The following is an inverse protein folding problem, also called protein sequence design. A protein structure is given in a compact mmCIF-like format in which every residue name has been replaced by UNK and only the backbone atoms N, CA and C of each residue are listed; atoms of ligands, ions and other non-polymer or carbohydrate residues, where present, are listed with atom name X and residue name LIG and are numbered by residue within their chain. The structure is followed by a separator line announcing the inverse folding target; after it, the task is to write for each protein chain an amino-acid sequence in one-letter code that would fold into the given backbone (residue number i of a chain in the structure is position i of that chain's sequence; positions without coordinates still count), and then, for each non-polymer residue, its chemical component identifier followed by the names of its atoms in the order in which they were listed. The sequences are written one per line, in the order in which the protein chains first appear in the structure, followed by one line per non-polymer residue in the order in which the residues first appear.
data_IF_501131420318
#
_entry.id   IF_501131420318
#
_cell.length_a   1.000
_cell.length_b   1.000
_cell.length_c   1.000
_cell.angle_alpha   90.00
_cell.angle_beta   90.00
_cell.angle_gamma   90.00
#
_symmetry.space_group_name_H-M   'P 1'
#
loop_
_entity.id
_entity.type
_entity.pdbx_description
1 polymer ?
#
# COMPACT_ATOMS: atom_id res chain seq x y z
N UNK A 1 -7.53 -24.41 17.17
CA UNK A 1 -7.20 -23.38 15.95
C UNK A 1 -8.84 -23.05 15.94
N UNK A 2 -8.30 -21.52 15.97
CA UNK A 2 -9.62 -21.02 15.96
C UNK A 2 -9.87 -20.22 14.59
N UNK A 3 -11.12 -20.72 14.56
CA UNK A 3 -11.31 -20.91 13.10
C UNK A 3 -11.35 -19.15 12.47
N UNK A 4 -10.43 -18.65 11.83
CA UNK A 4 -10.12 -17.26 11.40
C UNK A 4 -12.07 -17.30 10.46
N UNK A 5 -12.46 -16.38 10.91
CA UNK A 5 -14.03 -15.71 10.00
C UNK A 5 -13.47 -14.81 8.91
N UNK A 6 -13.98 -15.85 7.67
CA UNK A 6 -13.37 -15.55 6.22
C UNK A 6 -14.71 -14.41 6.02
N UNK A 7 -14.82 -13.20 5.38
CA UNK A 7 -15.90 -12.07 4.89
C UNK A 7 -16.83 -13.12 3.58
N UNK A 8 -17.62 -13.19 3.95
CA UNK A 8 -18.52 -13.55 2.59
C UNK A 8 -18.82 -12.10 1.49
N UNK A 9 -18.88 -12.58 0.44
CA UNK A 9 -19.66 -11.12 -0.09
C UNK A 9 -20.51 -10.30 0.90
N UNK A 10 -21.78 -10.57 1.25
CA UNK A 10 -22.44 -10.22 1.60
C UNK A 10 -21.90 -9.49 3.22
N UNK A 11 -21.36 -10.15 4.10
CA UNK A 11 -19.92 -9.38 4.47
C UNK A 11 -18.83 -8.36 4.12
N UNK A 12 -18.46 -8.57 3.49
CA UNK A 12 -17.97 -7.35 2.41
C UNK A 12 -18.75 -6.20 2.21
N UNK A 13 -19.88 -6.55 1.75
CA UNK A 13 -20.90 -5.42 1.47
C UNK A 13 -21.50 -4.77 2.25
N UNK A 14 -21.76 -5.25 3.85
CA UNK A 14 -21.89 -4.91 4.84
C UNK A 14 -21.05 -3.65 5.70
N UNK A 15 -19.58 -4.35 5.52
CA UNK A 15 -18.77 -3.56 5.68
C UNK A 15 -18.23 -2.64 5.32
N UNK A 16 -17.91 -2.32 3.94
CA UNK A 16 -18.03 -1.49 3.02
C UNK A 16 -18.83 0.13 3.12
N UNK A 17 -20.14 -0.29 3.09
CA UNK A 17 -21.16 0.42 3.24
C UNK A 17 -21.30 1.01 4.72
N UNK A 18 -20.99 0.19 5.65
CA UNK A 18 -20.88 0.87 6.83
C UNK A 18 -19.92 1.95 7.39
N UNK A 19 -18.45 1.49 6.64
CA UNK A 19 -17.62 1.46 7.07
C UNK A 19 -16.50 2.33 6.16
N UNK A 20 -17.22 3.10 5.00
CA UNK A 20 -16.15 3.58 3.95
C UNK A 20 -16.59 5.62 4.35
N UNK A 21 -15.49 6.12 3.58
CA UNK A 21 -15.46 7.84 4.11
C UNK A 21 -15.06 7.96 2.72
N UNK A 22 -14.97 9.26 3.02
CA UNK A 22 -14.60 10.14 1.62
C UNK A 22 -13.41 10.54 1.76
N UNK A 23 -12.60 10.58 0.22
CA UNK A 23 -11.19 10.88 0.89
C UNK A 23 -11.16 12.16 0.79
N UNK A 24 -10.45 13.15 1.84
CA UNK A 24 -10.58 14.43 1.72
C UNK A 24 -9.30 14.53 0.25
N UNK A 25 -9.50 15.76 -0.75
CA UNK A 25 -9.05 16.23 -1.99
C UNK A 25 -7.35 16.22 -1.52
N UNK A 26 -7.26 17.35 -0.36
CA UNK A 26 -6.04 17.67 0.08
C UNK A 26 -5.00 16.98 1.04
N UNK A 27 -5.53 15.73 0.91
CA UNK A 27 -4.60 14.48 1.50
C UNK A 27 -5.06 13.39 1.02
N UNK A 28 -5.26 13.40 -0.37
CA UNK A 28 -5.13 12.08 -1.62
C UNK A 28 -4.00 11.66 -1.93
N UNK A 29 -2.99 11.98 -1.59
CA UNK A 29 -1.59 11.19 -1.61
C UNK A 29 -0.59 11.34 -0.45
N UNK A 30 -1.65 11.44 0.80
CA UNK A 30 -1.02 10.85 1.88
C UNK A 30 -1.57 9.31 1.80
N UNK A 31 0.17 8.41 2.11
CA UNK A 31 -0.43 7.01 2.21
C UNK A 31 -0.59 6.46 3.33
N UNK A 32 -0.85 5.07 3.55
CA UNK A 32 -0.57 4.31 4.35
C UNK A 32 -0.53 2.51 3.77
N UNK A 33 0.06 1.57 4.58
CA UNK A 33 0.36 0.12 4.46
C UNK A 33 -1.35 -0.30 4.27
N UNK A 34 -0.99 -1.64 3.55
CA UNK A 34 -2.42 -2.33 3.29
C UNK A 34 -3.03 -2.68 4.30
N UNK A 35 -1.98 -2.83 5.63
CA UNK A 35 -2.38 -3.77 6.58
C UNK A 35 -3.90 -3.09 7.37
N UNK A 36 -4.38 -4.24 7.84
CA UNK A 36 -5.61 -4.68 8.58
C UNK A 36 -5.27 -3.62 9.95
N UNK A 37 -4.06 -3.46 10.47
CA UNK A 37 -3.92 -3.15 11.79
C UNK A 37 -4.12 -1.65 11.84
N UNK A 38 -4.44 -0.82 10.97
CA UNK A 38 -4.29 0.26 11.37
C UNK A 38 -5.55 0.72 12.02
N UNK A 39 -5.80 1.65 13.36
CA UNK A 39 -7.06 1.93 14.31
C UNK A 39 -7.78 3.38 13.03
N UNK A 40 -9.25 2.67 13.25
CA UNK A 40 -10.03 3.60 12.67
C UNK A 40 -9.72 5.02 13.09
N UNK A 41 -9.83 6.15 12.16
CA UNK A 41 -10.09 7.52 13.03
C UNK A 41 -9.94 8.51 11.77
N UNK A 42 -10.59 9.60 12.54
CA UNK A 42 -11.08 10.51 11.17
C UNK A 42 -10.40 10.78 10.41
N UNK A 43 -9.28 11.03 10.45
CA UNK A 43 -8.15 11.10 9.67
C UNK A 43 -7.51 10.41 8.99
N UNK A 44 -7.62 9.21 9.14
CA UNK A 44 -6.77 7.39 8.63
C UNK A 44 -6.58 8.00 6.77
N UNK A 45 -5.23 8.04 6.65
CA UNK A 45 -5.24 8.19 4.52
C UNK A 45 -5.50 7.38 4.25
N UNK A 46 -6.25 7.56 3.22
CA UNK A 46 -7.19 6.80 1.97
C UNK A 46 -6.76 5.87 1.18
N UNK A 47 -5.36 6.21 0.88
CA UNK A 47 -4.74 5.65 0.28
C UNK A 47 -3.78 4.76 0.92
N UNK A 48 -4.18 3.67 0.71
CA UNK A 48 -3.63 2.33 0.87
C UNK A 48 -2.41 1.33 -0.29
N UNK A 49 -1.37 1.58 0.05
CA UNK A 49 -0.10 0.77 -1.14
C UNK A 49 0.50 -0.20 -0.30
N UNK A 50 1.21 -1.54 -0.58
CA UNK A 50 1.93 -1.92 -0.27
C UNK A 50 3.20 -1.67 0.33
N UNK A 51 3.22 -1.30 1.50
CA UNK A 51 4.39 -0.82 2.55
C UNK A 51 4.61 0.93 2.22
N UNK A 52 3.88 1.42 2.29
CA UNK A 52 3.29 2.93 2.15
C UNK A 52 4.05 3.89 1.03
N UNK A 53 4.77 4.87 1.46
CA UNK A 53 5.58 5.60 0.95
C UNK A 53 7.43 5.06 0.28
N UNK A 54 7.36 4.44 1.47
CA UNK A 54 9.25 3.64 1.01
C UNK A 54 8.43 1.84 -0.06
N UNK A 55 7.16 1.81 0.13
CA UNK A 55 6.62 1.02 -0.96
C UNK A 55 6.82 1.76 -2.41
N UNK A 56 6.48 2.55 -2.40
CA UNK A 56 6.17 3.69 -3.51
C UNK A 56 7.72 3.83 -4.32
N UNK A 57 8.87 3.89 -3.34
CA UNK A 57 9.94 4.20 -3.61
C UNK A 57 10.93 2.98 -4.16
N UNK A 58 10.35 1.63 -3.48
CA UNK A 58 10.78 0.26 -3.65
C UNK A 58 10.47 0.00 -4.72
N UNK A 59 9.11 -0.08 -5.31
CA UNK A 59 8.14 -0.18 -6.74
C UNK A 59 9.18 0.22 -8.04
N UNK A 60 9.68 1.59 -8.12
CA UNK A 60 10.10 2.61 -9.00
C UNK A 60 11.52 1.87 -9.04
N UNK A 61 12.39 1.83 -7.97
CA UNK A 61 13.60 0.77 -8.23
C UNK A 61 13.76 -1.14 -8.95
N UNK A 62 12.18 -1.48 -8.36
CA UNK A 62 12.20 -2.76 -8.82
C UNK A 62 11.75 -2.39 -10.23
N UNK A 63 11.16 -1.76 -10.58
CA UNK A 63 10.63 -1.24 -11.86
C UNK A 63 11.43 -0.88 -13.02
N UNK A 64 12.92 0.09 -12.18
CA UNK A 64 14.14 0.34 -12.86
C UNK A 64 15.12 -1.23 -13.32
N UNK A 65 15.09 -2.26 -12.72
CA UNK A 65 15.59 -2.97 -13.04
C UNK A 65 15.39 -4.38 -13.59
N UNK A 66 13.66 -4.05 -13.43
CA UNK A 66 12.76 -5.04 -14.55
C UNK A 66 13.36 -4.42 -15.96
N UNK A 67 12.89 -3.31 -16.33
CA UNK A 67 12.69 -2.80 -17.77
C UNK A 67 14.11 -2.08 -17.96
N UNK A 68 15.15 -1.98 -17.51
CA UNK A 68 16.33 -1.48 -17.78
C UNK A 68 16.74 0.19 -17.70
N UNK A 69 16.08 0.99 -17.25
CA UNK A 69 16.06 2.08 -17.07
C UNK A 69 16.81 2.44 -15.81
N UNK A 70 17.33 3.76 -15.80
CA UNK A 70 18.46 4.69 -14.54
C UNK A 70 17.41 5.52 -13.82
N UNK A 71 17.78 5.12 -12.30
CA UNK A 71 16.94 6.58 -11.65
C UNK A 71 18.02 6.87 -10.72
N UNK A 72 17.93 8.13 -10.49
CA UNK A 72 18.28 9.19 -9.67
C UNK A 72 17.38 8.91 -8.11
N UNK A 73 17.91 8.15 -7.26
CA UNK A 73 17.25 7.81 -6.23
C UNK A 73 16.88 8.81 -5.22
N UNK A 74 17.92 9.58 -5.16
CA UNK A 74 17.72 11.46 -4.33
C UNK A 74 16.88 11.94 -4.73
N UNK A 75 17.01 12.10 -6.27
CA UNK A 75 15.99 13.20 -6.69
C UNK A 75 14.87 12.49 -6.54
N UNK A 76 14.02 11.25 -6.92
CA UNK A 76 13.09 10.38 -6.77
C UNK A 76 12.54 10.61 -5.15
N UNK A 77 13.48 10.43 -4.23
CA UNK A 77 12.62 10.87 -3.19
C UNK A 77 12.45 11.69 -2.62
N UNK A 78 13.01 12.97 -3.10
CA UNK A 78 12.63 14.43 -3.19
C UNK A 78 11.57 14.70 -3.40
N UNK A 79 11.29 14.16 -5.18
CA UNK A 79 9.79 14.28 -5.84
C UNK A 79 8.56 13.73 -5.00
N UNK A 80 9.15 12.90 -4.55
CA UNK A 80 8.25 12.01 -3.59
C UNK A 80 7.48 12.81 -2.41
N UNK A 81 8.47 13.52 -1.78
CA UNK A 81 8.60 13.86 -0.38
C UNK A 81 7.31 15.42 -1.04
N UNK A 82 8.19 15.88 -2.02
CA UNK A 82 7.27 16.98 -2.33
C UNK A 82 5.54 16.74 -2.66
N UNK A 83 5.53 15.84 -3.04
CA UNK A 83 4.03 15.25 -3.74
C UNK A 83 2.96 15.31 -2.44
N UNK A 84 3.83 14.79 -1.50
CA UNK A 84 3.28 14.67 -0.51
C UNK A 84 2.73 15.69 0.91
N UNK A 85 3.51 16.67 0.19
CA UNK A 85 3.50 17.86 0.87
C UNK A 85 4.48 17.89 2.96
N UNK A 86 5.58 16.82 2.06
CA UNK A 86 6.72 17.30 2.84
C UNK A 86 6.72 16.15 3.93
N UNK A 87 8.24 16.31 4.47
CA UNK A 87 8.70 14.93 5.42
C UNK A 87 7.83 14.06 6.42
N UNK A 88 6.93 15.13 7.48
CA UNK A 88 6.11 14.47 8.08
C UNK A 88 5.12 13.67 7.46
N UNK A 89 4.94 13.64 6.11
CA UNK A 89 3.53 12.84 6.02
C UNK A 89 4.12 11.70 5.21
N UNK A 90 5.77 11.40 5.13
CA UNK A 90 6.09 10.04 4.48
C UNK A 90 5.39 8.89 5.58
N UNK A 91 4.84 8.22 4.83
CA UNK A 91 4.07 6.83 5.61
C UNK A 91 5.63 5.27 5.85
N UNK A 92 5.40 5.43 7.03
CA UNK A 92 6.34 4.05 7.03
C UNK A 92 5.41 3.65 8.61
N UNK A 93 5.24 1.86 8.47
CA UNK A 93 4.98 1.51 9.21
C UNK A 93 6.03 0.56 10.09
N UNK A 94 6.25 0.24 11.49
CA UNK A 94 6.53 -0.97 11.94
C UNK A 94 5.37 -2.02 12.80
N UNK A 95 5.12 -3.52 12.62
CA UNK A 95 4.80 -4.06 13.10
C UNK A 95 5.66 -4.15 14.57
N UNK A 96 5.02 -3.84 16.01
CA UNK A 96 5.72 -4.64 17.14
C UNK A 96 5.97 -6.34 17.31
N UNK A 97 4.72 -6.38 16.93
CA UNK A 97 4.95 -8.22 17.30
C UNK A 97 5.84 -8.93 17.12
N UNK A 98 6.88 -8.45 15.63
CA UNK A 98 8.14 -9.39 15.20
C UNK A 98 9.23 -8.47 15.29
N UNK A 99 9.52 -7.73 16.46
CA UNK A 99 10.19 -7.03 16.80
C UNK A 99 11.58 -7.93 17.64
N UNK A 100 11.28 -8.77 18.04
CA UNK A 100 12.36 -9.84 18.73
C UNK A 100 13.55 -9.98 18.14
N UNK A 101 14.68 -9.56 18.40
CA UNK A 101 16.31 -9.33 17.79
C UNK A 101 16.66 -9.56 16.26
N UNK A 102 15.94 -10.16 15.63
CA UNK A 102 16.32 -10.31 14.50
C UNK A 102 15.58 -9.82 13.21
N UNK A 103 14.39 -9.12 13.09
CA UNK A 103 13.65 -8.55 12.44
C UNK A 103 13.23 -7.04 12.56
N UNK A 104 14.16 -6.04 12.55
CA UNK A 104 14.32 -4.71 12.64
C UNK A 104 12.84 -3.88 12.05
N UNK A 105 12.27 -4.56 11.08
CA UNK A 105 11.41 -3.52 10.13
C UNK A 105 10.01 -4.04 9.92
N UNK A 106 9.29 -3.80 11.21
CA UNK A 106 8.11 -4.14 11.28
C UNK A 106 7.06 -4.38 10.10
N UNK A 107 7.38 -3.76 9.24
CA UNK A 107 6.39 -3.36 8.06
C UNK A 107 6.52 -5.16 6.71
N UNK A 108 5.32 -5.44 7.06
CA UNK A 108 5.80 -7.01 6.44
C UNK A 108 6.67 -6.83 5.06
N UNK A 109 6.03 -6.20 4.23
CA UNK A 109 6.45 -5.64 2.38
C UNK A 109 8.03 -5.27 2.71
N UNK A 110 8.03 -4.65 3.86
CA UNK A 110 10.00 -4.26 3.85
C UNK A 110 10.57 -4.99 4.11
N UNK A 111 10.36 -6.21 5.45
CA UNK A 111 10.52 -7.41 5.85
C UNK A 111 10.92 -8.00 4.42
N UNK A 112 10.09 -8.48 3.53
CA UNK A 112 10.46 -8.77 2.44
C UNK A 112 11.17 -8.55 1.73
N UNK A 113 11.25 -7.16 0.96
CA UNK A 113 12.19 -6.90 0.52
C UNK A 113 13.88 -7.14 1.28
N UNK A 114 13.63 -6.86 2.38
CA UNK A 114 15.01 -7.38 3.18
C UNK A 114 15.75 -8.52 3.14
N UNK A 115 14.86 -9.59 3.38
CA UNK A 115 14.90 -11.12 3.43
C UNK A 115 15.00 -11.66 2.38
N UNK A 116 14.87 -11.09 1.06
CA UNK A 116 14.96 -11.51 -0.21
C UNK A 116 14.36 -10.70 -1.71
N UNK A 117 15.63 -9.37 -1.49
CA UNK A 117 15.51 -8.55 -2.26
C UNK A 117 15.21 -8.82 -3.59
N UNK A 118 15.98 -10.04 -4.15
CA UNK A 118 15.67 -10.43 -5.90
C UNK A 118 14.41 -10.63 -6.05
N UNK A 119 13.54 -11.30 -5.16
CA UNK A 119 12.14 -11.58 -5.30
C UNK A 119 11.10 -11.06 -5.64
N UNK A 120 11.79 -9.31 -5.12
CA UNK A 120 10.69 -8.08 -5.38
C UNK A 120 11.93 -7.53 -6.44
N UNK A 121 12.26 -8.15 -7.60
CA UNK A 121 12.87 -7.36 -8.02
C UNK A 121 14.05 -6.18 -7.93
N UNK A 122 14.62 -6.35 -6.39
CA UNK A 122 15.31 -5.26 -5.67
C UNK A 122 16.94 -5.69 -5.62
N UNK A 123 18.14 -4.67 -5.34
CA UNK A 123 19.16 -5.06 -5.30
C UNK A 123 19.44 -4.64 -4.10
N UNK A 124 20.77 -5.72 -3.08
CA UNK A 124 21.00 -5.20 -1.86
C UNK A 124 21.28 -3.88 -1.29
N UNK A 125 21.95 -3.19 -2.20
CA UNK A 125 22.44 -1.63 -2.63
C UNK A 125 20.93 -0.85 -1.79
N UNK A 126 20.09 -0.81 -3.17
CA UNK A 126 18.62 0.02 -3.00
C UNK A 126 18.12 -0.20 -1.64
N UNK A 127 18.00 -1.39 -0.99
CA UNK A 127 17.76 -2.08 0.22
C UNK A 127 18.22 -0.95 1.36
N UNK A 128 19.61 -0.35 1.62
CA UNK A 128 20.33 0.59 2.06
C UNK A 128 20.21 1.98 1.55
N UNK A 129 19.73 2.39 0.75
CA UNK A 129 19.29 3.25 -0.19
C UNK A 129 17.79 3.52 0.52
N UNK A 130 16.86 2.89 0.54
CA UNK A 130 15.53 3.18 1.34
C UNK A 130 15.61 3.36 2.73
N UNK A 131 16.41 2.51 3.32
CA UNK A 131 16.66 2.80 4.56
C UNK A 131 17.23 4.09 5.13
N UNK A 132 18.09 4.53 4.28
CA UNK A 132 19.02 6.15 4.58
C UNK A 132 17.40 7.19 4.13
N UNK A 133 16.85 6.94 3.14
CA UNK A 133 15.71 7.57 2.19
C UNK A 133 14.98 7.51 3.99
N UNK A 134 14.38 6.43 4.29
CA UNK A 134 13.57 6.10 5.86
C UNK A 134 14.27 6.95 6.87
N UNK A 135 15.64 7.43 7.16
CA UNK A 135 15.92 7.51 8.09
C UNK A 135 15.63 9.68 8.20
N UNK A 136 16.56 9.58 6.96
CA UNK A 136 15.84 11.07 6.85
C UNK A 136 14.63 11.44 6.74
N UNK A 137 13.61 11.11 6.18
CA UNK A 137 12.07 11.33 6.41
C UNK A 137 11.85 11.52 7.98
N UNK A 138 12.61 10.51 8.86
CA UNK A 138 12.26 10.52 10.13
C UNK A 138 13.32 11.89 10.94
N UNK A 139 14.00 11.66 10.19
CA UNK A 139 14.99 13.00 11.34
C UNK A 139 14.55 14.29 10.85
N UNK A 140 13.52 14.35 9.58
CA UNK A 140 12.71 15.61 9.47
C UNK A 140 11.25 15.44 9.71
N UNK A 141 10.88 14.64 10.05
CA UNK A 141 9.75 14.72 10.92
C UNK A 141 8.56 13.70 10.62
N UNK A 142 8.82 12.16 9.54
CA UNK A 142 7.48 11.66 9.65
C UNK A 142 7.79 10.69 11.01
N UNK A 143 6.53 11.00 11.05
CA UNK A 143 6.01 9.85 12.22
C UNK A 143 6.03 8.17 11.94
N UNK A 144 6.84 7.97 12.42
CA UNK A 144 6.62 5.95 12.80
C UNK A 144 5.53 5.31 13.65
N UNK A 145 4.53 5.02 12.51
CA UNK A 145 3.88 4.29 13.56
C UNK A 145 3.75 2.63 13.55
N UNK A 146 3.65 2.70 15.33
CA UNK A 146 3.72 0.86 15.62
C UNK A 146 2.17 0.38 15.41
N UNK A 147 2.05 -0.65 14.86
CA UNK A 147 1.24 -1.58 14.50
C UNK A 147 1.52 -2.77 15.65
N UNK A 148 0.66 -2.83 16.44
CA UNK A 148 0.53 -3.54 18.14
C UNK A 148 -0.25 -4.57 18.17
N UNK A 149 -1.47 -4.73 17.13
CA UNK A 149 -2.32 -5.25 17.13
C UNK A 149 -1.91 -6.91 16.47
N UNK A 150 -2.70 -8.24 16.83
CA UNK A 150 -2.83 -9.37 15.71
C UNK A 150 -3.33 -9.32 14.75
N UNK A 151 -2.60 -9.94 13.74
CA UNK A 151 -3.26 -10.07 12.38
C UNK A 151 -4.35 -10.98 12.33
N UNK A 152 -6.04 -10.23 12.22
CA UNK A 152 -6.63 -10.75 12.04
C UNK A 152 -7.35 -10.22 10.53
N UNK A 153 -7.14 -10.58 9.73
CA UNK A 153 -7.57 -10.39 8.48
C UNK A 153 -8.37 -11.18 8.05
N UNK A 154 -9.54 -10.76 7.20
CA UNK A 154 -10.81 -11.42 7.15
C UNK A 154 -11.07 -11.94 5.77
N UNK A 155 -10.31 -10.79 4.83
CA UNK A 155 -10.42 -10.68 3.35
C UNK A 155 -9.09 -9.80 2.55
N UNK A 156 -9.45 -9.80 1.58
CA UNK A 156 -8.54 -8.62 0.90
C UNK A 156 -9.48 -7.95 -0.03
N UNK A 157 -9.70 -6.71 0.17
CA UNK A 157 -10.28 -5.61 -0.89
C UNK A 157 -9.64 -4.96 -1.70
N UNK A 158 -9.70 -4.86 -3.02
CA UNK A 158 -9.44 -4.02 -4.04
C UNK A 158 -10.49 -2.89 -4.31
N UNK A 159 -10.02 -1.69 -3.80
CA UNK A 159 -11.17 -0.20 -4.24
C UNK A 159 -11.39 0.67 -5.01
N UNK A 160 -12.37 0.35 -5.74
CA UNK A 160 -12.06 1.56 -6.74
C UNK A 160 -13.47 2.30 -6.41
N UNK A 161 -12.88 3.82 -6.63
CA UNK A 161 -13.64 5.16 -6.53
C UNK A 161 -12.74 5.96 -5.92
N UNK A 162 -13.49 6.76 -5.27
CA UNK A 162 -12.97 8.44 -4.47
C UNK A 162 -13.46 8.18 -2.86
N UNK A 163 -13.63 6.83 -2.09
CA UNK A 163 -13.70 6.73 -1.17
C UNK A 163 -12.83 5.65 -0.54
N UNK A 164 -12.54 5.63 0.67
CA UNK A 164 -11.62 4.81 1.48
C UNK A 164 -12.45 3.96 2.52
N UNK A 165 -12.12 2.89 2.45
CA UNK A 165 -12.85 2.30 3.89
C UNK A 165 -12.02 1.76 5.33
N UNK A 166 -12.67 1.83 6.31
CA UNK A 166 -11.74 1.60 7.44
C UNK A 166 -11.32 0.22 7.54
N UNK A 167 -10.17 0.44 7.97
CA UNK A 167 -10.02 -1.35 8.17
C UNK A 167 -10.21 -2.18 8.99
N UNK A 168 -10.67 -2.13 9.75
CA UNK A 168 -11.27 -3.04 11.31
C UNK A 168 -12.87 -2.76 10.94
N UNK A 169 -13.23 -3.60 11.46
CA UNK A 169 -15.32 -4.04 12.04
C UNK A 169 -15.52 -4.93 12.77
N UNK A 170 -16.55 -4.44 13.39
CA UNK A 170 -16.84 -5.67 14.19
C UNK A 170 -18.50 -5.77 13.71
N UNK A 171 -18.58 -7.20 13.24
CA UNK A 171 -19.93 -7.73 13.08
C UNK A 171 -20.16 -8.06 14.59
N UNK A 172 -21.53 -7.91 14.32
CA UNK A 172 -22.59 -8.36 15.78
C UNK A 172 -23.77 -9.12 15.32
N UNK A 173 -23.73 -10.56 15.77
CA UNK A 173 -24.43 -11.43 15.72
C UNK A 173 -25.59 -11.61 16.71
N UNK A 174 -26.38 -11.96 17.15
CA UNK A 174 -27.16 -12.26 17.95
C UNK A 174 -26.77 -12.66 19.22
N UNK A 175 -25.67 -14.15 19.81
CA UNK A 175 -24.92 -14.84 20.22
C UNK A 175 -23.19 -14.16 20.54
N UNK A 176 -22.89 -13.25 19.56
CA UNK A 176 -21.36 -13.25 19.69
C UNK A 176 -21.17 -11.43 18.87
N UNK A 177 -19.93 -11.19 18.78
CA UNK A 177 -19.52 -10.15 18.51
C UNK A 177 -18.06 -10.43 17.80
N UNK A 178 -17.97 -10.64 16.50
CA UNK A 178 -16.45 -10.82 15.42
C UNK A 178 -15.67 -9.84 15.24
N UNK A 179 -14.55 -8.94 16.12
CA UNK A 179 -13.64 -8.27 15.47
C UNK A 179 -12.72 -8.50 14.22
N UNK A 180 -12.63 -7.84 13.00
CA UNK A 180 -12.08 -8.16 12.22
C UNK A 180 -11.47 -7.20 11.35
N UNK A 181 -10.29 -7.61 10.50
CA UNK A 181 -9.88 -6.71 10.03
C UNK A 181 -9.60 -6.98 8.38
N UNK A 182 -9.01 -6.44 7.30
CA UNK A 182 -8.91 -6.73 5.90
C UNK A 182 -8.01 -5.69 5.65
N UNK A 183 -7.21 -6.81 4.58
CA UNK A 183 -6.29 -6.05 3.40
C UNK A 183 -7.36 -4.96 2.78
N UNK A 184 -6.70 -3.93 2.45
CA UNK A 184 -7.03 -3.07 1.68
C UNK A 184 -5.82 -1.82 0.59
N UNK A 185 -6.75 -2.14 -0.20
CA UNK A 185 -5.74 -2.02 -1.62
C UNK A 185 -6.51 -0.85 -2.36
N UNK A 186 -6.11 0.74 -2.09
CA UNK A 186 -6.95 1.39 -2.79
C UNK A 186 -6.52 1.67 -4.08
N UNK A 187 -6.92 1.08 -5.20
CA UNK A 187 -6.13 1.21 -6.79
C UNK A 187 -6.82 2.55 -7.69
N UNK A 188 -8.12 2.58 -7.26
CA UNK A 188 -8.07 4.39 -7.98
C UNK A 188 -6.86 5.50 -7.44
N UNK A 189 -6.60 5.66 -5.82
CA UNK A 189 -5.70 6.79 -5.67
C UNK A 189 -4.60 6.24 -5.95
N UNK A 190 -4.07 4.72 -6.15
CA UNK A 190 -2.58 4.41 -6.22
C UNK A 190 -2.47 4.61 -7.89
N UNK A 191 -3.54 4.45 -8.40
CA UNK A 191 -3.21 4.83 -10.53
C UNK A 191 -2.88 5.85 -10.28
N UNK A 192 -3.60 7.05 -9.84
CA UNK A 192 -3.87 8.34 -9.38
C UNK A 192 -2.03 9.14 -9.39
N UNK A 193 -1.57 8.62 -8.31
CA UNK A 193 -0.50 8.98 -7.69
C UNK A 193 0.93 8.38 -8.41
N UNK A 194 0.61 7.08 -9.07
CA UNK A 194 1.57 6.40 -9.96
C UNK A 194 1.78 7.80 -11.42
N UNK A 195 0.70 7.90 -12.00
CA UNK A 195 0.51 8.93 -12.98
C UNK A 195 1.23 9.80 -12.42
N UNK A 196 0.75 10.74 -11.51
CA UNK A 196 1.44 12.04 -11.14
C UNK A 196 2.96 11.57 -10.75
N UNK A 197 2.84 10.53 -9.97
CA UNK A 197 4.90 10.42 -9.70
C UNK A 197 5.67 10.22 -10.96
N UNK A 198 5.19 9.20 -12.12
CA UNK A 198 5.73 8.72 -13.49
C UNK A 198 5.73 10.39 -14.30
N UNK A 199 5.36 11.09 -14.36
CA UNK A 199 4.67 12.41 -14.99
C UNK A 199 5.97 13.45 -14.10
N UNK A 200 6.41 13.16 -13.20
CA UNK A 200 6.91 14.14 -12.21
C UNK A 200 8.61 13.58 -12.36
N UNK A 201 8.88 12.58 -12.15
CA UNK A 201 9.94 11.74 -11.95
C UNK A 201 11.03 11.89 -13.43
N UNK A 202 10.16 11.38 -14.48
CA UNK A 202 10.34 11.92 -15.93
C UNK A 202 10.51 13.28 -16.29
N UNK A 203 10.08 14.27 -16.01
CA UNK A 203 9.96 15.79 -16.18
C UNK A 203 11.19 16.51 -15.30
N UNK A 204 11.16 16.05 -14.49
CA UNK A 204 12.73 16.58 -13.40
C UNK A 204 13.61 16.17 -13.60
N UNK A 205 14.21 14.41 -14.63
CA UNK A 205 14.62 13.40 -14.68
C UNK A 205 15.35 12.75 -13.43
N UNK A 206 14.19 12.67 -12.63
CA UNK A 206 15.31 11.56 -11.92
C UNK A 206 14.65 10.37 -12.74
N UNK A 207 14.24 9.70 -13.61
CA UNK A 207 14.17 9.01 -13.98
C UNK A 207 14.53 8.73 -16.06
N UNK A 208 15.67 8.17 -16.32
CA UNK A 208 16.20 8.44 -17.20
C UNK A 208 15.66 7.17 -18.71
N UNK A 209 14.81 7.19 -19.36
CA UNK A 209 14.06 6.16 -20.08
C UNK A 209 15.08 6.11 -21.46
N UNK A 210 14.61 4.84 -22.29
CA UNK A 210 14.96 4.48 -23.77
C UNK A 210 14.66 5.79 -24.47
N UNK A 211 15.41 6.08 -25.51
CA UNK A 211 14.93 7.26 -26.75
C UNK A 211 13.46 6.70 -27.13
N UNK A 212 12.48 7.67 -27.57
CA UNK A 212 11.22 7.38 -27.93
C UNK A 212 10.60 6.90 -26.57
N UNK A 213 10.56 6.58 -25.06
CA UNK A 213 10.07 6.38 -24.21
C UNK A 213 9.62 7.60 -23.74
N UNK A 214 8.21 7.91 -22.79
CA UNK A 214 7.91 8.91 -22.11
C UNK A 214 6.86 8.32 -20.32
N UNK A 215 6.45 9.62 -20.05
CA UNK A 215 5.63 9.17 -18.80
C UNK A 215 4.84 8.21 -18.67
N UNK A 216 4.11 8.02 -19.98
CA UNK A 216 3.32 6.78 -20.16
C UNK A 216 3.66 6.01 -20.06
N UNK A 217 4.63 5.26 -20.72
CA UNK A 217 5.23 3.96 -20.36
C UNK A 217 6.16 4.11 -19.03
N UNK A 218 6.63 4.88 -18.47
CA UNK A 218 6.43 4.86 -17.25
C UNK A 218 6.05 4.30 -16.12
N UNK A 219 4.50 5.17 -16.36
CA UNK A 219 3.02 4.84 -15.50
C UNK A 219 2.92 3.53 -15.90
N UNK A 220 3.02 2.43 -17.50
CA UNK A 220 2.59 1.30 -17.50
C UNK A 220 3.32 0.41 -16.84
N UNK A 221 4.47 0.70 -17.23
CA UNK A 221 5.42 -0.42 -16.42
C UNK A 221 5.91 -0.43 -14.44
N UNK A 222 5.33 0.74 -14.02
CA UNK A 222 4.89 0.86 -12.42
C UNK A 222 3.91 0.25 -12.33
N UNK A 223 2.42 0.08 -13.01
CA UNK A 223 1.73 -0.42 -12.91
C UNK A 223 1.48 -1.55 -12.93
N UNK A 224 2.26 -2.10 -13.69
CA UNK A 224 2.55 -3.63 -13.98
C UNK A 224 3.06 -4.24 -12.73
N UNK A 225 4.28 -3.27 -12.79
CA UNK A 225 4.90 -3.94 -11.15
C UNK A 225 4.51 -4.07 -9.58
N UNK A 226 3.55 -2.78 -9.93
CA UNK A 226 2.94 -2.76 -8.73
C UNK A 226 1.62 -3.81 -8.77
N UNK A 227 0.71 -4.57 -9.60
CA UNK A 227 0.20 -5.56 -9.60
C UNK A 227 1.32 -6.79 -9.39
N UNK A 228 2.04 -6.92 -9.77
CA UNK A 228 3.11 -7.88 -9.26
C UNK A 228 3.26 -7.87 -8.17
N UNK A 229 3.89 -7.08 -7.10
CA UNK A 229 3.89 -6.85 -5.95
C UNK A 229 3.00 -6.93 -5.18
N UNK A 230 1.82 -6.50 -5.36
CA UNK A 230 1.00 -6.97 -4.53
C UNK A 230 0.48 -8.12 -4.55
N UNK A 231 0.11 -9.15 -5.48
CA UNK A 231 -0.06 -10.23 -5.97
C UNK A 231 1.05 -10.93 -5.24
N UNK A 232 1.95 -10.63 -5.36
CA UNK A 232 3.57 -11.73 -5.09
C UNK A 232 2.91 -11.83 -3.17
N UNK A 233 3.00 -10.38 -2.83
CA UNK A 233 2.46 -10.16 -0.79
C UNK A 233 1.33 -10.60 -0.68
N UNK A 234 0.11 -10.63 -1.46
CA UNK A 234 -0.85 -11.47 -1.00
C UNK A 234 -0.71 -12.95 -0.80
N UNK A 235 0.27 -13.62 -2.11
CA UNK A 235 0.43 -14.88 -2.36
C UNK A 235 0.70 -15.67 -0.29
N UNK A 236 1.66 -14.59 -0.01
CA UNK A 236 2.72 -15.17 1.18
C UNK A 236 1.75 -14.66 2.27
N UNK A 237 0.75 -13.59 2.62
CA UNK A 237 0.46 -13.10 3.68
C UNK A 237 -1.32 -12.84 3.77
N UNK A 238 -2.00 -13.20 2.76
CA UNK A 238 -3.27 -13.56 2.11
C UNK A 238 -3.66 -14.92 1.94
N UNK A 239 -2.81 -15.76 1.83
CA UNK A 239 -2.91 -17.22 1.63
C UNK A 239 -4.57 -17.70 2.42
N UNK A 240 -5.43 -18.40 1.49
CA UNK A 240 -6.72 -18.30 2.09
C UNK A 240 -7.99 -17.32 2.08
N UNK A 241 -7.31 -16.06 1.84
CA UNK A 241 -8.39 -15.12 2.28
C UNK A 241 -9.25 -15.01 0.63
N UNK A 242 -10.52 -14.67 0.91
CA UNK A 242 -11.53 -14.15 -0.20
C UNK A 242 -10.87 -12.88 -0.60
N UNK A 243 -10.42 -12.28 -1.75
CA UNK A 243 -10.53 -10.95 -2.46
C UNK A 243 -11.60 -10.72 -3.21
N UNK A 244 -11.89 -9.61 -2.72
CA UNK A 244 -13.19 -8.79 -3.44
C UNK A 244 -12.71 -7.48 -3.96
N UNK A 245 -12.97 -7.43 -5.24
CA UNK A 245 -13.08 -6.02 -6.09
C UNK A 245 -14.36 -4.98 -5.62
N UNK A 246 -14.37 -4.03 -5.63
CA UNK A 246 -15.12 -3.35 -4.60
C UNK A 246 -14.85 -1.73 -5.48
N UNK A 247 -16.25 -1.18 -6.43
CA UNK A 247 -16.54 -0.20 -6.46
C UNK A 247 -16.97 0.82 -5.90
N UNK A 248 -17.22 2.07 -5.47
CA UNK A 248 -18.29 2.91 -5.00
C UNK A 248 -17.97 4.06 -5.86
N UNK A 249 -19.21 4.37 -6.55
CA UNK A 249 -19.38 5.28 -7.62
C UNK A 249 -19.83 6.80 -6.52
N UNK A 250 -19.62 7.82 -7.65
CA UNK A 250 -20.09 9.24 -7.07
C UNK A 250 -21.44 9.33 -6.27
N UNK A 251 -22.45 8.78 -6.96
CA UNK A 251 -23.98 8.24 -6.01
C UNK A 251 -24.06 7.25 -5.20
N UNK A 252 -22.63 7.03 -4.20
CA UNK A 252 -22.64 5.79 -3.61
C UNK A 252 -23.37 4.30 -3.78
N UNK A 253 -23.27 4.40 -4.97
CA UNK A 253 -23.68 3.12 -5.34
C UNK A 253 -22.13 2.08 -5.07
N UNK A 254 -22.68 0.78 -4.12
CA UNK A 254 -21.33 0.11 -4.24
C UNK A 254 -21.71 -1.46 -5.26
N UNK A 255 -20.95 -1.74 -5.88
CA UNK A 255 -20.55 -3.03 -6.45
C UNK A 255 -19.12 -3.86 -6.02
N UNK A 256 -19.57 -5.04 -5.85
CA UNK A 256 -18.78 -6.40 -5.21
C UNK A 256 -19.03 -7.15 -6.30
N UNK A 257 -17.53 -7.90 -6.69
CA UNK A 257 -17.45 -9.12 -7.24
C UNK A 257 -16.61 -9.48 -6.33
N UNK A 258 -16.46 -10.74 -6.59
CA UNK A 258 -15.13 -11.34 -5.77
C UNK A 258 -14.24 -11.99 -6.80
N UNK A 259 -12.88 -11.72 -6.83
CA UNK A 259 -11.85 -12.58 -7.47
C UNK A 259 -11.35 -13.81 -7.10
N UNK A 260 -11.90 -14.95 -8.24
CA UNK A 260 -11.57 -16.11 -8.36
C UNK A 260 -10.40 -16.99 -8.39
N UNK A 261 -9.62 -16.21 -8.72
CA UNK A 261 -7.56 -16.53 -8.77
C UNK A 261 -6.90 -15.54 -8.13
N UNK A 262 -6.09 -16.51 -7.59
CA UNK A 262 -4.37 -15.93 -6.95
C UNK A 262 -3.25 -17.45 -7.43
#
# INVERSE_FOLDING_TARGET
MSHNYLLTQEDAFELVKSNQYKVEQSRKYHSRCISGQYKNAPNLPGLTIPGGDAGELALLYATANSYGFEVDYQQAFQILIELIGGSRFFSIDLDSVRSSSQRADGCIFRNAWIISPPTYSLEPNQITILQEQTATAKKNGAKELVLDDEHREAAVIILHGEYSVYPQYIFRFEDRSIDTQIYLYQQTLADRRRKELARLWFTKRAVSLYPRLDEEYLYEALSEMAENQLFAGLKTEAQGLPIYKVTIDKDNYIDISRYDEI
#
